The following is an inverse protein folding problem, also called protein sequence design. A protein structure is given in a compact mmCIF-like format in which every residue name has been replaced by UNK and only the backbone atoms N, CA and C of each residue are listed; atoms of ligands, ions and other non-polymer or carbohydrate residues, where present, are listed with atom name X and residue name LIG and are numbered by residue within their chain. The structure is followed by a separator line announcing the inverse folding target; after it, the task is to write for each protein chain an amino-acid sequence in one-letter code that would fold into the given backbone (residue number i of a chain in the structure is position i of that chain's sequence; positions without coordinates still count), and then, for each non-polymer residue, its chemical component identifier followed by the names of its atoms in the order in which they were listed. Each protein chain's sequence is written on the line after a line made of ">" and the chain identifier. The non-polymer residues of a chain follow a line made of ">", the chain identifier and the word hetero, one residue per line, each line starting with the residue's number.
data_IF_345714065502
#
_entry.id   IF_345714065502
#
_cell.length_a   1.000
_cell.length_b   1.000
_cell.length_c   1.000
_cell.angle_alpha   90.00
_cell.angle_beta   90.00
_cell.angle_gamma   90.00
#
_symmetry.space_group_name_H-M   'P 1'
#
loop_
_entity.id
_entity.type
_entity.pdbx_description
1 polymer ?
#
# COMPACT_ATOMS: atom_id res chain seq x y z
N UNK A 1 -16.94 -20.36 21.71
CA UNK A 1 -15.45 -20.44 21.34
C UNK A 1 -14.59 -21.59 20.96
N UNK A 2 -14.13 -22.04 20.41
CA UNK A 2 -13.54 -23.63 20.83
C UNK A 2 -12.20 -22.89 20.73
N UNK A 3 -11.25 -24.07 21.26
CA UNK A 3 -9.88 -23.48 21.24
C UNK A 3 -9.01 -23.51 19.87
N UNK A 4 -9.73 -24.49 18.96
CA UNK A 4 -9.08 -24.42 17.85
C UNK A 4 -9.92 -22.94 17.19
N UNK A 5 -10.66 -22.27 17.19
CA UNK A 5 -11.13 -21.13 16.75
C UNK A 5 -10.27 -19.90 17.40
N UNK A 6 -9.75 -19.58 18.34
CA UNK A 6 -9.21 -18.97 19.48
C UNK A 6 -7.47 -18.93 18.44
N UNK A 7 -7.14 -20.29 18.40
CA UNK A 7 -5.77 -20.12 17.96
C UNK A 7 -5.91 -19.94 16.00
N UNK A 8 -6.81 -20.22 15.38
CA UNK A 8 -6.87 -19.46 13.67
C UNK A 8 -7.04 -18.41 14.08
N UNK A 9 -7.88 -17.57 15.21
CA UNK A 9 -7.85 -15.96 15.01
C UNK A 9 -6.93 -15.68 15.28
N UNK A 10 -5.96 -16.24 16.20
CA UNK A 10 -4.78 -15.54 16.43
C UNK A 10 -3.64 -15.50 15.55
N UNK A 11 -3.72 -16.50 14.86
CA UNK A 11 -3.13 -16.49 14.02
C UNK A 11 -3.39 -15.62 12.55
N UNK A 12 -4.23 -15.30 12.36
CA UNK A 12 -5.08 -13.92 11.53
C UNK A 12 -5.02 -12.56 12.07
N UNK A 13 -5.07 -12.30 12.99
CA UNK A 13 -4.82 -10.80 13.83
C UNK A 13 -3.87 -10.07 13.16
N UNK A 14 -3.06 -10.49 12.35
CA UNK A 14 -2.20 -9.61 11.84
C UNK A 14 -2.85 -8.85 10.18
N UNK A 15 -3.42 -10.14 9.66
CA UNK A 15 -4.01 -10.22 8.25
C UNK A 15 -4.64 -9.43 8.72
N UNK A 16 -6.02 -9.31 9.63
CA UNK A 16 -7.14 -8.56 9.60
C UNK A 16 -6.65 -6.74 10.38
N UNK A 17 -5.69 -6.87 11.06
CA UNK A 17 -5.26 -5.48 11.20
C UNK A 17 -4.66 -4.67 10.15
N UNK A 18 -3.77 -5.53 9.37
CA UNK A 18 -3.16 -5.11 8.01
C UNK A 18 -4.06 -4.95 6.92
N UNK A 19 -5.48 -5.57 7.08
CA UNK A 19 -6.77 -5.19 6.08
C UNK A 19 -7.81 -4.18 6.44
N UNK A 20 -7.54 -3.73 7.85
CA UNK A 20 -8.11 -2.60 8.15
C UNK A 20 -7.14 -1.53 7.65
N UNK A 21 -5.67 -1.18 7.87
CA UNK A 21 -4.95 -0.16 7.52
C UNK A 21 -4.66 -0.04 5.91
N UNK A 22 -4.80 -0.65 4.91
CA UNK A 22 -4.92 -1.34 3.70
C UNK A 22 -6.17 -0.27 3.23
N UNK A 23 -7.71 -0.52 3.87
CA UNK A 23 -8.84 0.17 3.66
C UNK A 23 -8.30 1.65 3.71
N UNK A 24 -7.80 1.80 5.34
CA UNK A 24 -8.06 3.19 5.74
C UNK A 24 -7.07 4.30 4.61
N UNK A 25 -5.94 3.15 4.08
CA UNK A 25 -4.90 3.88 3.06
C UNK A 25 -6.01 4.02 1.65
N UNK A 26 -6.50 2.91 1.19
CA UNK A 26 -7.60 3.00 0.23
C UNK A 26 -8.48 4.66 0.23
N UNK A 27 -9.10 4.30 1.39
CA UNK A 27 -10.05 6.05 1.64
C UNK A 27 -9.17 6.91 1.28
N UNK A 28 -8.11 7.20 2.20
CA UNK A 28 -6.59 8.44 1.72
C UNK A 28 -6.92 8.49 0.55
N UNK A 29 -6.38 7.78 -0.28
CA UNK A 29 -5.77 7.69 -2.00
C UNK A 29 -7.13 7.82 -2.35
N UNK A 30 -8.13 7.77 -2.09
CA UNK A 30 -9.28 8.20 -2.75
C UNK A 30 -10.02 9.59 -2.81
N UNK A 31 -9.82 9.59 -1.40
CA UNK A 31 -10.00 11.53 -1.05
C UNK A 31 -9.37 12.35 -1.86
N UNK A 32 -7.69 11.83 -2.10
CA UNK A 32 -6.66 13.03 -2.67
C UNK A 32 -7.08 12.63 -4.25
N UNK A 33 -7.06 11.29 -4.75
CA UNK A 33 -7.76 11.36 -6.44
C UNK A 33 -8.67 12.07 -7.00
N UNK A 34 -9.62 12.53 -6.17
CA UNK A 34 -10.95 12.96 -6.09
C UNK A 34 -10.44 14.18 -6.45
N UNK A 35 -9.90 14.82 -4.91
CA UNK A 35 -9.01 16.42 -5.18
C UNK A 35 -8.47 16.85 -6.41
N UNK A 36 -7.39 15.72 -6.47
CA UNK A 36 -6.61 15.65 -7.98
C UNK A 36 -7.20 15.90 -9.16
N UNK A 37 -8.66 15.06 -9.52
CA UNK A 37 -9.05 15.30 -10.91
C UNK A 37 -10.03 16.18 -10.61
N UNK A 38 -10.54 17.03 -9.68
CA UNK A 38 -11.12 17.86 -9.69
C UNK A 38 -9.86 19.26 -10.03
N UNK A 39 -9.03 19.73 -9.55
CA UNK A 39 -7.42 20.12 -9.82
C UNK A 39 -7.60 20.16 -10.85
N UNK A 40 -7.32 19.25 -12.18
CA UNK A 40 -7.12 18.81 -13.24
C UNK A 40 -7.97 19.29 -13.75
N UNK A 41 -9.55 18.93 -13.72
CA UNK A 41 -10.59 19.88 -14.63
C UNK A 41 -10.76 21.29 -14.69
N UNK A 42 -10.44 22.15 -12.93
CA UNK A 42 -10.71 23.51 -13.29
C UNK A 42 -9.61 24.48 -13.32
N UNK A 43 -8.15 23.83 -13.06
CA UNK A 43 -6.99 24.40 -13.18
C UNK A 43 -6.36 24.29 -12.20
N UNK A 44 -5.05 24.20 -12.24
CA UNK A 44 -4.27 23.98 -10.77
C UNK A 44 -3.43 25.39 -10.25
N UNK A 45 -4.30 26.07 -9.22
CA UNK A 45 -3.40 27.19 -9.30
C UNK A 45 -2.29 26.96 -8.14
N UNK A 46 -2.52 25.74 -7.19
CA UNK A 46 -1.28 25.59 -6.58
C UNK A 46 -0.66 24.36 -6.91
N UNK A 47 0.21 23.92 -7.69
CA UNK A 47 1.21 22.75 -8.20
C UNK A 47 2.26 22.28 -7.25
N UNK A 48 2.85 23.27 -6.31
CA UNK A 48 3.37 22.52 -4.82
C UNK A 48 2.62 21.61 -3.91
N UNK A 49 1.28 21.70 -3.44
CA UNK A 49 0.18 21.60 -3.29
C UNK A 49 0.05 19.74 -3.58
N UNK A 50 0.14 20.23 -4.97
CA UNK A 50 -0.45 18.74 -5.79
C UNK A 50 0.72 17.87 -5.48
N UNK A 51 2.04 18.11 -5.81
CA UNK A 51 3.16 17.18 -5.52
C UNK A 51 3.31 16.82 -4.20
N UNK A 52 3.10 17.78 -3.16
CA UNK A 52 2.94 17.20 -1.76
C UNK A 52 1.91 16.05 -1.37
N UNK A 53 0.76 16.39 -1.68
CA UNK A 53 -0.49 15.33 -2.00
C UNK A 53 0.03 13.59 -2.31
N UNK A 54 0.42 13.86 -3.94
CA UNK A 54 0.86 12.63 -4.62
C UNK A 54 2.32 11.57 -3.79
N UNK A 55 2.84 12.67 -3.28
CA UNK A 55 4.25 11.97 -2.30
C UNK A 55 3.49 11.40 -1.24
N UNK A 56 2.24 12.18 -0.36
CA UNK A 56 1.87 11.10 0.86
C UNK A 56 1.32 10.10 0.24
N UNK A 57 0.33 9.63 -0.78
CA UNK A 57 -0.05 8.91 -1.28
C UNK A 57 1.39 7.64 -1.73
N UNK A 58 1.96 8.31 -2.20
CA UNK A 58 2.56 6.91 -3.15
C UNK A 58 3.81 7.02 -1.66
N UNK A 59 4.34 7.36 -1.07
CA UNK A 59 4.59 6.83 0.21
C UNK A 59 3.98 5.74 0.91
N UNK A 60 2.50 6.22 1.54
CA UNK A 60 1.75 5.01 1.58
C UNK A 60 1.26 3.75 1.04
N UNK A 61 1.49 3.85 -0.08
CA UNK A 61 1.78 2.73 -1.31
C UNK A 61 2.58 1.54 -0.66
N UNK A 62 3.83 2.74 -0.35
CA UNK A 62 5.16 1.85 -0.10
C UNK A 62 5.12 1.44 0.99
N UNK A 63 4.54 1.62 1.88
CA UNK A 63 4.07 1.58 3.54
C UNK A 63 3.78 0.13 3.35
N UNK A 64 2.21 0.20 2.52
CA UNK A 64 1.29 -1.01 2.23
C UNK A 64 2.25 -2.17 1.38
N UNK A 65 3.24 -1.85 0.83
CA UNK A 65 3.74 -2.93 -0.30
C UNK A 65 4.62 -3.61 1.05
N UNK A 66 5.27 -3.00 1.58
CA UNK A 66 6.21 -3.55 2.49
C UNK A 66 5.78 -4.83 3.74
N UNK A 67 4.49 -3.98 4.14
CA UNK A 67 3.46 -4.47 4.60
C UNK A 67 3.14 -5.81 4.46
N UNK A 68 2.53 -6.01 3.43
CA UNK A 68 2.06 -7.14 2.76
C UNK A 68 3.45 -8.22 1.93
N UNK A 69 4.45 -8.11 1.74
CA UNK A 69 5.65 -8.58 1.92
C UNK A 69 5.62 -9.32 3.08
N UNK A 70 5.66 -8.71 4.62
CA UNK A 70 5.86 -9.83 5.35
C UNK A 70 4.48 -10.36 5.70
N UNK A 71 3.64 -10.20 5.18
CA UNK A 71 2.76 -11.27 5.34
C UNK A 71 2.76 -12.21 4.32
N UNK A 72 2.87 -12.23 3.62
CA UNK A 72 3.17 -12.94 2.37
C UNK A 72 4.54 -14.07 2.50
N UNK A 73 5.23 -13.47 3.01
CA UNK A 73 6.32 -14.37 3.61
C UNK A 73 5.96 -14.78 5.08
N UNK A 74 6.04 -14.60 5.72
CA UNK A 74 5.00 -15.15 6.67
C UNK A 74 4.13 -16.48 6.67
N UNK A 75 3.48 -16.29 5.52
CA UNK A 75 2.59 -17.32 5.04
C UNK A 75 3.41 -18.26 4.10
N UNK A 76 4.38 -17.83 3.20
CA UNK A 76 5.24 -18.55 2.73
C UNK A 76 5.77 -19.65 3.74
N UNK A 77 6.54 -19.31 4.58
CA UNK A 77 7.57 -19.62 5.65
C UNK A 77 6.34 -20.68 6.26
N UNK A 78 5.01 -20.63 6.45
CA UNK A 78 4.39 -21.81 7.42
C UNK A 78 3.83 -22.82 5.86
N UNK A 79 3.62 -22.50 5.05
CA UNK A 79 2.95 -23.31 3.94
C UNK A 79 3.77 -24.00 2.75
N UNK A 80 4.66 -23.07 2.73
CA UNK A 80 5.90 -23.32 1.66
C UNK A 80 5.28 -24.08 -0.03
N UNK A 81 4.40 -23.60 -0.29
CA UNK A 81 3.47 -24.21 -1.53
C UNK A 81 3.55 -23.10 -2.22
N UNK A 82 3.32 -23.57 -3.91
CA UNK A 82 3.48 -22.48 -4.69
C UNK A 82 2.71 -21.27 -5.03
N UNK A 83 1.61 -21.45 -4.43
CA UNK A 83 0.66 -20.02 -4.16
C UNK A 83 1.02 -19.00 -3.66
N UNK A 84 1.70 -19.62 -2.17
CA UNK A 84 2.59 -18.69 -0.83
C UNK A 84 3.73 -18.11 -2.32
N UNK A 85 4.72 -18.97 -2.85
CA UNK A 85 5.92 -18.52 -3.39
C UNK A 85 5.32 -17.88 -4.29
N UNK A 86 4.07 -17.80 -5.33
CA UNK A 86 3.68 -16.91 -5.99
C UNK A 86 3.32 -15.31 -5.76
N UNK A 87 2.58 -15.30 -4.79
CA UNK A 87 2.33 -14.07 -3.76
C UNK A 87 2.79 -13.48 -2.88
N UNK A 88 4.26 -14.13 -2.78
CA UNK A 88 5.53 -13.39 -2.47
C UNK A 88 6.48 -12.65 -3.62
N UNK A 89 6.61 -13.25 -4.57
CA UNK A 89 7.37 -12.49 -5.93
C UNK A 89 6.45 -11.51 -6.41
N UNK A 90 4.71 -11.57 -6.04
CA UNK A 90 4.01 -10.26 -6.49
C UNK A 90 4.15 -9.54 -5.64
N UNK A 91 4.43 -9.57 -4.34
CA UNK A 91 4.63 -8.30 -3.42
C UNK A 91 5.83 -8.19 -3.52
N UNK A 92 6.49 -8.73 -3.82
CA UNK A 92 8.07 -8.14 -4.14
C UNK A 92 8.05 -6.79 -5.70
N UNK A 93 7.74 -7.57 -7.05
CA UNK A 93 6.69 -6.55 -7.77
C UNK A 93 6.08 -5.73 -7.28
N UNK A 94 5.16 -5.64 -6.37
CA UNK A 94 4.39 -4.43 -6.13
C UNK A 94 5.12 -3.26 -5.49
N UNK A 95 5.97 -3.92 -4.67
CA UNK A 95 7.29 -3.24 -3.70
C UNK A 95 8.15 -2.21 -4.85
N UNK A 96 9.00 -3.25 -5.69
CA UNK A 96 9.64 -2.16 -6.87
C UNK A 96 8.79 -0.92 -7.39
N UNK A 97 7.19 -1.64 -7.85
CA UNK A 97 6.65 -0.37 -8.34
C UNK A 97 6.17 0.55 -7.69
N UNK A 98 6.11 0.42 -6.37
CA UNK A 98 5.73 1.44 -5.18
C UNK A 98 6.83 2.15 -5.38
N UNK A 99 7.72 1.74 -4.92
CA UNK A 99 9.05 2.38 -4.79
C UNK A 99 9.55 3.50 -6.49
N UNK A 100 9.18 2.85 -7.53
CA UNK A 100 9.93 3.63 -8.54
C UNK A 100 8.63 4.88 -8.76
N UNK A 101 7.39 4.54 -8.25
CA UNK A 101 6.37 5.80 -8.27
C UNK A 101 6.81 6.75 -7.86
N UNK A 102 7.45 6.30 -6.00
CA UNK A 102 7.79 7.59 -5.01
C UNK A 102 9.04 8.37 -5.43
N UNK A 103 9.69 7.23 -6.37
CA UNK A 103 10.83 8.12 -6.69
C UNK A 103 10.86 9.25 -7.87
N UNK A 104 9.84 8.46 -8.84
CA UNK A 104 9.27 10.01 -9.81
C UNK A 104 8.69 10.85 -9.06
N UNK A 105 7.99 10.63 -8.10
CA UNK A 105 7.00 11.50 -7.26
C UNK A 105 7.85 12.79 -6.42
N UNK A 106 8.85 12.19 -6.16
CA UNK A 106 9.87 12.65 -4.86
C UNK A 106 10.98 14.10 -6.25
N UNK A 107 11.50 13.33 -7.34
CA UNK A 107 12.32 13.65 -8.46
C UNK A 107 11.13 14.72 -9.15
N UNK A 108 10.21 14.96 -9.51
CA UNK A 108 8.87 15.82 -9.99
C UNK A 108 9.18 17.28 -8.59
N UNK A 109 8.66 16.58 -7.65
CA UNK A 109 8.85 17.79 -6.26
C UNK A 109 9.94 18.53 -5.99
N UNK A 110 11.18 18.10 -6.42
CA UNK A 110 12.29 18.63 -6.11
C UNK A 110 12.46 19.64 -7.38
N UNK A 111 11.92 19.85 -8.70
CA UNK A 111 11.24 20.81 -9.43
C UNK A 111 10.47 22.45 -9.22
N UNK A 112 9.53 21.93 -8.11
CA UNK A 112 8.53 23.04 -8.25
C UNK A 112 8.34 23.32 -6.59
#
# INVERSE_FOLDING_TARGET
>A
MNEEQKEQLNSYRLQIVFLFIVLIAIIIAFTYLQDLINKLKFGVENKSELYKKNYLISSIFVFISFGYIIITFRNYQKRRDNETFLALIESLFLTIASLIRLYNVRKNQEKY
#
